data_IF_651479182924
#
_entry.id   IF_651479182924
#
_cell.length_a   1.000
_cell.length_b   1.000
_cell.length_c   1.000
_cell.angle_alpha   90.00
_cell.angle_beta   90.00
_cell.angle_gamma   90.00
#
_symmetry.space_group_name_H-M   'P 1'
#
loop_
_entity.id
_entity.type
_entity.pdbx_description
1 polymer ?
#
# COMPACT_ATOMS: atom_id res chain seq x y z
N UNK A 1 -18.18 23.96 -31.27
CA UNK A 1 -19.14 24.41 -30.02
C UNK A 1 -18.89 23.17 -29.31
N UNK A 2 -17.99 23.10 -27.88
CA UNK A 2 -17.46 22.19 -26.92
C UNK A 2 -18.57 21.52 -26.37
N UNK A 3 -19.13 20.34 -26.38
CA UNK A 3 -19.61 19.58 -25.50
C UNK A 3 -18.79 18.79 -24.64
N UNK A 4 -19.53 19.47 -23.34
CA UNK A 4 -18.95 19.04 -21.74
C UNK A 4 -19.81 17.70 -21.78
N UNK A 5 -19.01 16.59 -21.07
CA UNK A 5 -19.43 15.66 -20.54
C UNK A 5 -19.27 15.92 -18.83
N UNK A 6 -20.47 15.96 -18.36
CA UNK A 6 -20.83 16.00 -16.86
C UNK A 6 -19.99 15.10 -16.07
N UNK A 7 -18.95 15.84 -15.41
CA UNK A 7 -18.23 14.96 -14.20
C UNK A 7 -19.44 14.52 -13.09
N UNK A 8 -19.45 13.48 -12.73
CA UNK A 8 -20.43 13.01 -11.09
C UNK A 8 -19.73 13.95 -10.59
N UNK A 9 -20.34 14.87 -9.88
CA UNK A 9 -20.13 15.78 -8.85
C UNK A 9 -20.48 14.83 -7.45
N UNK A 10 -19.04 14.78 -6.98
CA UNK A 10 -19.06 13.37 -5.79
C UNK A 10 -19.49 14.01 -4.59
N UNK A 11 -21.12 13.92 -4.53
CA UNK A 11 -21.57 14.77 -3.11
C UNK A 11 -21.15 13.46 -1.86
N UNK A 12 -20.22 13.98 -1.24
CA UNK A 12 -20.34 13.27 -0.17
C UNK A 12 -21.62 12.69 0.67
N UNK A 13 -21.76 11.48 0.56
CA UNK A 13 -22.26 10.53 1.20
C UNK A 13 -22.04 10.50 3.06
N UNK A 14 -23.01 11.39 3.63
CA UNK A 14 -22.77 11.14 5.20
C UNK A 14 -22.83 9.58 5.42
N UNK A 15 -22.04 9.29 6.92
CA UNK A 15 -21.79 7.92 7.19
C UNK A 15 -22.57 7.01 7.27
N UNK A 16 -24.37 7.52 8.00
CA UNK A 16 -25.29 6.99 8.17
C UNK A 16 -25.82 6.71 6.90
N UNK A 17 -25.84 7.19 5.68
CA UNK A 17 -26.34 6.92 4.50
C UNK A 17 -25.61 5.64 3.89
N UNK A 18 -24.47 5.39 3.75
CA UNK A 18 -23.51 4.01 3.60
C UNK A 18 -24.08 3.06 3.84
N UNK A 19 -24.26 3.31 4.93
CA UNK A 19 -24.68 1.66 5.72
C UNK A 19 -26.51 1.44 5.04
N UNK A 20 -26.95 2.06 4.33
CA UNK A 20 -28.37 1.73 3.47
C UNK A 20 -27.96 0.63 1.97
N UNK A 21 -26.48 1.30 1.51
CA UNK A 21 -27.05 0.59 0.23
C UNK A 21 -26.53 -1.09 0.48
N UNK A 22 -26.89 -2.08 -0.35
CA UNK A 22 -27.46 -3.49 -0.51
C UNK A 22 -26.13 -4.10 -0.32
N UNK A 23 -25.15 -4.03 0.67
CA UNK A 23 -24.22 -5.11 1.12
C UNK A 23 -24.81 -5.80 2.10
N UNK A 24 -24.64 -7.43 1.88
CA UNK A 24 -25.05 -7.80 2.81
C UNK A 24 -24.08 -7.65 4.28
N UNK A 25 -25.05 -7.26 5.64
CA UNK A 25 -24.19 -6.83 7.06
C UNK A 25 -23.64 -7.55 6.89
N UNK A 26 -22.65 -9.13 6.86
CA UNK A 26 -21.72 -9.41 7.13
C UNK A 26 -20.34 -9.28 5.99
N UNK A 27 -20.82 -8.52 4.48
CA UNK A 27 -19.58 -8.19 4.05
C UNK A 27 -19.42 -6.76 4.42
N UNK A 28 -20.28 -6.08 4.92
CA UNK A 28 -19.51 -4.59 5.82
C UNK A 28 -18.83 -4.82 7.10
N UNK A 29 -19.25 -5.67 7.92
CA UNK A 29 -18.91 -5.89 9.08
C UNK A 29 -17.26 -6.81 8.27
N UNK A 30 -17.36 -7.24 7.60
CA UNK A 30 -15.40 -7.65 7.08
C UNK A 30 -14.57 -6.35 6.65
N UNK A 31 -15.57 -5.46 5.88
CA UNK A 31 -14.61 -4.08 5.08
C UNK A 31 -14.25 -3.41 6.20
N UNK A 32 -15.27 -3.64 7.30
CA UNK A 32 -14.81 -2.59 8.45
C UNK A 32 -13.25 -2.91 9.20
N UNK A 33 -13.49 -4.46 9.53
CA UNK A 33 -12.71 -4.92 9.93
C UNK A 33 -11.43 -4.61 9.30
N UNK A 34 -11.08 -4.88 7.82
CA UNK A 34 -9.94 -4.48 7.58
C UNK A 34 -9.83 -3.30 7.55
N UNK A 35 -10.39 -2.34 7.26
CA UNK A 35 -10.42 -0.77 7.38
C UNK A 35 -9.29 -0.62 8.80
N UNK A 36 -10.33 -1.30 10.11
CA UNK A 36 -9.61 -1.17 11.21
C UNK A 36 -8.25 -1.73 11.29
N UNK A 37 -7.80 -2.91 10.85
CA UNK A 37 -6.50 -3.30 10.51
C UNK A 37 -5.77 -2.43 10.09
N UNK A 38 -6.03 -2.03 8.59
CA UNK A 38 -5.13 -1.15 8.13
C UNK A 38 -4.54 0.29 9.15
N UNK A 39 -5.84 0.27 9.19
CA UNK A 39 -5.46 2.03 10.30
C UNK A 39 -4.12 1.63 11.62
N UNK A 40 -4.65 0.29 11.84
CA UNK A 40 -3.74 -0.43 13.35
C UNK A 40 -2.07 -0.31 13.07
N UNK A 41 -2.20 -1.32 11.34
CA UNK A 41 -0.92 -1.49 10.89
C UNK A 41 0.12 0.16 10.77
N UNK A 42 -1.06 0.84 9.80
CA UNK A 42 -0.15 2.15 9.71
C UNK A 42 0.06 3.26 11.09
N UNK A 43 -0.52 2.90 12.12
CA UNK A 43 -0.26 3.60 13.19
C UNK A 43 1.35 2.97 13.94
N UNK A 44 1.09 1.58 13.72
CA UNK A 44 2.12 1.20 14.36
C UNK A 44 3.78 1.20 13.49
N UNK A 45 3.49 1.78 11.98
CA UNK A 45 4.35 1.67 11.01
C UNK A 45 5.06 3.12 11.02
N UNK A 46 4.31 3.78 11.15
CA UNK A 46 4.42 5.29 11.00
C UNK A 46 5.29 6.13 12.34
N UNK A 47 5.02 5.03 13.25
CA UNK A 47 5.98 5.29 14.61
C UNK A 47 7.35 4.15 14.69
N UNK A 48 7.61 3.28 13.95
CA UNK A 48 8.98 2.69 13.50
C UNK A 48 9.77 3.22 13.71
N UNK A 49 11.04 3.02 14.84
CA UNK A 49 12.30 3.50 14.95
C UNK A 49 12.98 2.20 15.28
N UNK A 50 14.60 2.57 15.85
CA UNK A 50 15.33 1.66 16.12
C UNK A 50 14.94 0.99 17.84
N UNK A 51 14.50 2.61 18.45
CA UNK A 51 14.15 2.06 19.92
C UNK A 51 13.47 1.05 20.27
N UNK A 52 12.20 1.11 18.89
CA UNK A 52 10.57 0.61 19.54
C UNK A 52 10.46 -0.65 18.21
N UNK A 53 11.62 -1.06 17.40
CA UNK A 53 11.07 -2.27 16.66
C UNK A 53 10.89 -3.42 17.34
N UNK A 54 11.57 -4.08 18.29
CA UNK A 54 10.99 -5.45 18.92
C UNK A 54 9.47 -5.18 19.10
N UNK A 55 9.02 -3.74 19.83
CA UNK A 55 7.47 -4.42 20.34
C UNK A 55 6.66 -4.15 19.52
N UNK A 56 7.27 -3.41 18.62
CA UNK A 56 6.39 -3.28 17.16
C UNK A 56 6.27 -4.53 16.51
N UNK A 57 7.02 -5.07 16.45
CA UNK A 57 6.99 -6.83 15.59
C UNK A 57 6.21 -7.70 16.94
N UNK A 58 6.13 -7.71 17.59
CA UNK A 58 5.38 -8.49 18.73
C UNK A 58 3.87 -7.93 18.85
N UNK A 59 3.55 -6.51 18.38
CA UNK A 59 2.05 -6.22 18.23
C UNK A 59 1.58 -6.92 16.88
N UNK A 60 2.96 -6.89 16.07
CA UNK A 60 2.16 -6.95 14.54
C UNK A 60 1.89 -8.74 14.77
N UNK A 61 2.54 -8.91 15.36
CA UNK A 61 2.30 -10.77 15.72
C UNK A 61 1.08 -11.27 16.42
N UNK A 62 1.06 -10.44 17.08
CA UNK A 62 -0.32 -10.10 17.62
C UNK A 62 -1.75 -9.93 17.35
N UNK A 63 -1.56 -9.06 16.43
CA UNK A 63 -2.29 -9.09 15.40
C UNK A 63 -3.02 -10.01 14.45
N UNK A 64 -1.55 -10.39 14.00
CA UNK A 64 -1.49 -11.96 12.61
C UNK A 64 -2.37 -13.09 13.34
N UNK A 65 -2.04 -12.98 15.00
CA UNK A 65 -2.97 -14.41 15.24
C UNK A 65 -4.23 -14.41 15.67
N UNK A 66 -4.91 -12.76 15.94
CA UNK A 66 -6.11 -12.20 15.84
C UNK A 66 -7.30 -12.21 14.48
N UNK A 67 -6.42 -12.16 13.67
CA UNK A 67 -7.03 -12.17 12.35
C UNK A 67 -6.75 -13.40 10.96
N UNK A 68 -7.12 -13.06 10.00
CA UNK A 68 -7.32 -13.66 8.86
C UNK A 68 -5.78 -13.55 8.18
N UNK A 69 -5.25 -14.36 8.60
CA UNK A 69 -3.48 -14.49 7.71
C UNK A 69 -3.44 -14.00 6.57
N UNK A 70 -4.42 -14.51 5.61
CA UNK A 70 -4.20 -14.23 4.56
C UNK A 70 -4.34 -12.23 4.67
N UNK A 71 -5.50 -11.66 5.03
CA UNK A 71 -5.93 -10.14 4.85
C UNK A 71 -4.61 -9.23 6.11
N UNK A 72 -3.92 -9.77 6.99
CA UNK A 72 -2.92 -9.72 7.55
C UNK A 72 -1.73 -9.15 6.76
N UNK A 73 -1.40 -10.45 6.00
CA UNK A 73 -0.49 -10.10 5.12
C UNK A 73 -0.47 -9.35 3.94
N UNK A 74 -1.27 -9.63 3.41
CA UNK A 74 -1.82 -8.91 1.83
C UNK A 74 -1.47 -7.54 2.32
N UNK A 75 -2.22 -6.73 3.71
CA UNK A 75 -2.37 -5.68 3.89
C UNK A 75 -1.13 -4.41 4.87
N UNK A 76 -0.21 -5.73 5.29
CA UNK A 76 1.34 -5.24 5.72
C UNK A 76 2.31 -5.20 4.59
N UNK A 77 2.31 -6.42 4.39
CA UNK A 77 3.32 -6.30 2.78
C UNK A 77 2.87 -4.84 1.89
N UNK A 78 1.93 -4.34 1.72
CA UNK A 78 1.49 -3.45 1.09
C UNK A 78 1.58 -2.24 1.85
N UNK A 79 1.34 -2.17 2.93
CA UNK A 79 2.26 -1.36 3.86
C UNK A 79 3.64 -0.78 4.16
N UNK A 80 4.43 -1.94 4.04
CA UNK A 80 5.77 -1.91 4.57
C UNK A 80 6.73 -1.37 2.83
N UNK A 81 5.93 -1.85 1.44
CA UNK A 81 6.07 -1.28 0.35
C UNK A 81 6.22 -0.24 0.17
N UNK A 82 4.75 0.34 0.64
CA UNK A 82 4.59 1.91 0.04
C UNK A 82 5.54 2.86 1.44
N UNK A 83 6.30 2.21 2.79
CA UNK A 83 6.92 3.23 3.22
C UNK A 83 8.25 2.84 2.65
N UNK A 84 8.59 1.77 2.11
CA UNK A 84 10.03 1.60 0.99
C UNK A 84 9.56 2.59 -0.09
N UNK A 85 8.86 2.27 -1.06
CA UNK A 85 8.74 3.39 -2.02
C UNK A 85 8.55 5.22 -1.54
N UNK A 86 8.11 5.37 -0.83
CA UNK A 86 8.28 6.62 -0.45
C UNK A 86 9.27 7.50 0.12
N UNK A 87 9.35 8.43 -1.13
CA UNK A 87 10.86 9.05 -1.60
C UNK A 87 11.74 9.68 0.18
N UNK A 88 12.42 8.77 0.74
CA UNK A 88 13.17 8.96 2.18
C UNK A 88 14.24 9.28 1.28
N UNK A 89 14.92 10.55 0.44
CA UNK A 89 15.92 10.60 -0.13
C UNK A 89 16.69 11.21 0.59
N UNK A 90 17.59 11.02 1.79
CA UNK A 90 18.65 11.49 2.30
C UNK A 90 19.39 10.79 4.11
N UNK A 91 18.45 9.30 4.30
CA UNK A 91 19.10 8.63 5.68
C UNK A 91 19.32 7.18 5.11
N UNK A 92 20.06 7.08 4.83
CA UNK A 92 21.00 5.18 4.71
C UNK A 92 20.20 4.60 5.88
N UNK A 93 20.35 5.28 7.47
CA UNK A 93 20.17 4.89 8.61
C UNK A 93 18.83 4.21 8.09
N UNK A 94 17.55 4.62 7.46
CA UNK A 94 16.02 4.20 6.96
C UNK A 94 16.24 2.87 6.37
N UNK A 95 17.22 2.94 5.52
CA UNK A 95 17.39 1.53 5.07
C UNK A 95 17.46 0.68 5.27
N UNK A 96 18.77 0.52 5.94
CA UNK A 96 18.74 -0.28 7.96
C UNK A 96 17.57 -0.76 8.20
N UNK A 97 17.44 -0.05 9.04
CA UNK A 97 16.19 -0.21 10.14
C UNK A 97 15.22 -0.73 9.35
N UNK A 98 14.52 -0.71 8.16
CA UNK A 98 13.39 -1.40 7.35
C UNK A 98 13.84 -2.45 6.71
N UNK A 99 15.33 -2.96 6.35
CA UNK A 99 15.50 -4.38 6.24
C UNK A 99 15.59 -4.73 7.57
N UNK A 100 16.12 -4.53 8.62
CA UNK A 100 16.07 -5.23 9.73
C UNK A 100 14.11 -5.40 10.19
N UNK A 101 13.65 -4.84 9.86
CA UNK A 101 12.03 -4.77 10.28
C UNK A 101 11.20 -6.15 9.07
N UNK A 102 11.92 -5.86 8.54
CA UNK A 102 11.52 -6.86 7.01
C UNK A 102 11.94 -8.38 7.30
N UNK A 103 13.32 -8.41 7.74
CA UNK A 103 13.93 -9.19 8.21
C UNK A 103 13.30 -9.98 9.68
N UNK A 104 12.74 -9.36 10.06
CA UNK A 104 11.64 -10.12 11.64
C UNK A 104 10.81 -10.30 11.32
N UNK A 105 10.06 -10.15 10.27
CA UNK A 105 8.33 -9.57 9.83
C UNK A 105 8.84 -11.73 9.53
N UNK A 106 9.38 -11.52 8.45
CA UNK A 106 9.99 -13.13 7.85
C UNK A 106 10.46 -14.16 8.56
N UNK A 107 11.04 -13.81 9.98
CA UNK A 107 11.44 -14.73 11.22
C UNK A 107 10.23 -15.18 11.77
N UNK A 108 9.19 -13.95 12.08
CA UNK A 108 7.80 -14.22 12.95
C UNK A 108 7.07 -14.43 12.04
N UNK A 109 6.67 -14.71 11.12
CA UNK A 109 5.38 -14.89 10.49
C UNK A 109 6.08 -15.92 9.15
N UNK A 110 6.94 -16.35 8.75
CA UNK A 110 7.31 -16.99 8.11
C UNK A 110 7.59 -17.00 6.08
N UNK A 111 7.98 -17.82 5.40
CA UNK A 111 7.91 -17.61 4.40
C UNK A 111 6.42 -17.06 3.51
N UNK A 112 5.41 -16.81 4.12
CA UNK A 112 3.96 -16.72 3.53
C UNK A 112 3.60 -15.30 3.36
N UNK A 113 4.66 -14.60 4.17
CA UNK A 113 5.08 -12.97 4.24
C UNK A 113 5.75 -12.37 3.03
N UNK A 114 7.30 -13.49 3.33
CA UNK A 114 7.95 -13.48 2.37
C UNK A 114 7.12 -13.76 0.88
N UNK A 115 7.49 -14.84 0.16
CA UNK A 115 6.48 -14.51 -1.22
C UNK A 115 4.89 -13.66 -1.18
N UNK A 116 4.31 -13.13 -0.71
CA UNK A 116 3.86 -12.22 -0.82
C UNK A 116 4.52 -10.69 -1.01
N UNK A 117 5.31 -10.33 -0.46
CA UNK A 117 6.38 -9.39 -0.11
C UNK A 117 7.00 -9.51 -1.85
N UNK A 118 7.78 -10.55 -1.92
CA UNK A 118 8.40 -10.37 -3.04
C UNK A 118 7.99 -9.90 -4.66
N UNK A 119 6.55 -10.95 -4.66
CA UNK A 119 5.54 -10.82 -5.69
C UNK A 119 4.99 -9.46 -5.78
N UNK A 120 4.52 -8.71 -4.43
CA UNK A 120 4.19 -7.63 -4.84
C UNK A 120 5.07 -6.20 -4.89
N UNK A 121 6.36 -6.53 -4.43
CA UNK A 121 7.29 -5.70 -4.93
C UNK A 121 7.90 -5.77 -6.64
N UNK A 122 8.05 -6.95 -6.82
CA UNK A 122 7.93 -7.19 -8.58
C UNK A 122 7.02 -6.77 -9.44
N UNK A 123 6.00 -6.91 -9.27
CA UNK A 123 4.28 -6.57 -9.73
C UNK A 123 4.27 -4.89 -9.91
N UNK A 124 4.97 -4.22 -8.78
CA UNK A 124 5.05 -2.49 -8.55
C UNK A 124 6.02 -2.11 -9.47
N UNK A 125 7.41 -2.88 -9.34
CA UNK A 125 8.62 -2.53 -9.81
C UNK A 125 8.02 -2.50 -11.81
N UNK A 126 7.46 -4.09 -12.05
CA UNK A 126 7.28 -3.75 -13.45
C UNK A 126 6.24 -3.29 -13.80
N UNK A 127 5.02 -2.71 -12.92
CA UNK A 127 4.27 -1.34 -13.26
C UNK A 127 4.80 0.05 -13.41
N UNK A 128 5.76 0.40 -12.63
CA UNK A 128 6.55 1.53 -12.63
C UNK A 128 7.51 1.59 -14.13
N UNK A 129 8.45 0.52 -14.26
CA UNK A 129 9.27 0.27 -15.67
C UNK A 129 8.20 0.42 -16.77
N UNK A 130 7.53 -0.28 -16.75
CA UNK A 130 6.17 -0.35 -18.10
C UNK A 130 5.73 1.34 -18.26
N UNK A 131 5.73 1.77 -17.19
CA UNK A 131 4.76 3.40 -17.36
C UNK A 131 6.31 3.77 -17.47
N UNK A 132 7.49 4.33 -16.96
CA UNK A 132 8.54 4.70 -17.76
C UNK A 132 9.03 4.76 -19.15
N UNK A 133 8.57 3.67 -19.23
CA UNK A 133 8.78 3.00 -21.07
C UNK A 133 8.21 3.72 -22.15
N UNK A 134 7.03 3.78 -21.97
CA UNK A 134 6.05 4.15 -22.45
C UNK A 134 5.90 5.95 -22.34
N UNK A 135 6.26 6.77 -21.16
CA UNK A 135 6.54 8.15 -20.81
C UNK A 135 7.62 8.38 -21.94
N UNK A 136 9.14 7.52 -22.26
CA UNK A 136 9.96 7.89 -22.97
C UNK A 136 9.46 7.74 -24.57
N UNK A 137 8.71 6.57 -25.01
CA UNK A 137 8.35 6.96 -26.21
C UNK A 137 7.33 7.61 -26.88
N UNK A 138 6.78 8.32 -26.20
CA UNK A 138 5.94 10.14 -26.07
C UNK A 138 6.55 10.91 -26.76
N UNK A 139 7.72 10.86 -26.42
CA UNK A 139 9.01 12.32 -26.12
C UNK A 139 9.40 12.21 -27.25
N UNK A 140 9.84 11.25 -27.84
CA UNK A 140 10.10 11.37 -29.33
C UNK A 140 9.08 11.89 -30.70
N UNK A 141 8.00 11.99 -30.51
CA UNK A 141 7.01 12.60 -31.57
C UNK A 141 6.67 14.25 -31.16
N UNK A 142 7.16 15.30 -30.62
CA UNK A 142 6.92 16.16 -30.57
C UNK A 142 8.21 17.08 -31.14
N UNK A 143 9.27 16.77 -31.96
CA UNK A 143 10.73 17.37 -32.53
C UNK A 143 9.76 17.07 -34.16
N UNK A 144 9.23 16.89 -34.60
CA UNK A 144 9.47 17.22 -36.35
C UNK A 144 7.64 18.29 -37.11
N UNK A 145 7.72 19.37 -36.93
CA UNK A 145 6.72 19.71 -37.43
C UNK A 145 6.93 21.25 -37.29
N UNK A 146 7.44 21.57 -38.47
CA UNK A 146 7.49 23.15 -39.00
C UNK A 146 8.92 23.83 -39.07
N UNK A 147 9.19 23.69 -40.51
CA UNK A 147 10.17 23.68 -41.29
C UNK A 147 9.51 24.94 -42.02
N UNK A 148 9.60 25.85 -42.70
CA UNK A 148 9.48 26.71 -43.53
C UNK A 148 8.75 27.91 -43.66
#
# INVERSE_FOLDING_TARGET
LTNCIPTPLDKYLPPHIRDKVDVSETDKIKSEQKIRLQRQFQGLLNRLSESNIENIIVSIKELYDKHIRHDVISTLTKLVLNMISSKTMLLDQFVILYAAFVAALYKTIGIDFCANFIQTLVEEFESFHGQFNRSIDTKDIDCNGGKE
#
